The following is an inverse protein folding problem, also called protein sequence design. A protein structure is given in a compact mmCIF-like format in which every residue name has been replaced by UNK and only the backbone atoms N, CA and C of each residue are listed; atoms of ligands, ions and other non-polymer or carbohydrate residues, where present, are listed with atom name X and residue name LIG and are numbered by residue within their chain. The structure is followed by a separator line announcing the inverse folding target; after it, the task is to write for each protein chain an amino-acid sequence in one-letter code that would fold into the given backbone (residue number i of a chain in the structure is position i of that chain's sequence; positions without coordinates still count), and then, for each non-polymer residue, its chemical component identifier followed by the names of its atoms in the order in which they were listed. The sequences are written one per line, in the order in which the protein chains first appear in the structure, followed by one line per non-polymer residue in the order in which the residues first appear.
data_IF_115114760998
#
_entry.id   IF_115114760998
#
_cell.length_a   1.000
_cell.length_b   1.000
_cell.length_c   1.000
_cell.angle_alpha   90.00
_cell.angle_beta   90.00
_cell.angle_gamma   90.00
#
_symmetry.space_group_name_H-M   'P 1'
#
loop_
_entity.id
_entity.type
_entity.pdbx_description
1 polymer ?
#
# COMPACT_ATOMS: atom_id res chain seq x y z
N UNK A 1 -56.26 -29.66 -47.23
CA UNK A 1 -54.62 -29.39 -46.71
C UNK A 1 -54.58 -27.65 -45.41
N UNK A 2 -54.30 -28.81 -44.76
CA UNK A 2 -53.54 -27.80 -43.56
C UNK A 2 -52.16 -28.50 -43.32
N UNK A 3 -51.48 -26.87 -43.02
CA UNK A 3 -50.16 -26.91 -42.97
C UNK A 3 -49.31 -27.48 -41.78
N UNK A 4 -48.24 -27.87 -42.00
CA UNK A 4 -47.85 -28.59 -40.38
C UNK A 4 -46.70 -28.08 -39.92
N UNK A 5 -46.61 -27.36 -39.25
CA UNK A 5 -45.41 -26.30 -39.09
C UNK A 5 -45.76 -25.75 -37.91
N UNK A 6 -46.12 -25.60 -36.94
CA UNK A 6 -45.63 -25.03 -35.69
C UNK A 6 -46.25 -25.78 -34.57
N UNK A 7 -45.20 -26.62 -33.83
CA UNK A 7 -45.42 -26.95 -32.63
C UNK A 7 -43.96 -26.40 -31.74
N UNK A 8 -44.18 -25.27 -31.54
CA UNK A 8 -43.18 -24.45 -30.39
C UNK A 8 -43.15 -24.98 -29.32
N UNK A 9 -42.17 -25.67 -28.79
CA UNK A 9 -41.69 -26.46 -27.76
C UNK A 9 -41.93 -25.86 -26.46
N UNK A 10 -42.79 -25.61 -25.68
CA UNK A 10 -43.41 -25.28 -24.16
C UNK A 10 -42.33 -23.92 -23.38
N UNK A 11 -40.91 -24.92 -23.59
CA UNK A 11 -39.45 -24.38 -23.20
C UNK A 11 -39.18 -23.31 -23.98
N UNK A 12 -39.58 -23.10 -25.65
CA UNK A 12 -38.96 -21.44 -26.61
C UNK A 12 -40.04 -20.70 -26.67
N UNK A 13 -41.23 -21.11 -25.95
CA UNK A 13 -42.43 -19.92 -25.65
C UNK A 13 -42.18 -19.44 -24.60
N UNK A 14 -41.64 -20.09 -23.12
CA UNK A 14 -41.50 -19.48 -21.98
C UNK A 14 -40.00 -18.82 -22.02
N UNK A 15 -39.25 -19.00 -22.76
CA UNK A 15 -37.86 -18.31 -23.49
C UNK A 15 -38.44 -17.01 -23.62
N UNK A 16 -39.15 -17.04 -24.89
CA UNK A 16 -39.72 -16.25 -25.53
C UNK A 16 -40.15 -14.76 -24.27
N UNK A 17 -41.40 -15.59 -23.47
CA UNK A 17 -42.01 -14.83 -22.66
C UNK A 17 -40.78 -14.04 -21.88
N UNK A 18 -39.74 -14.96 -21.08
CA UNK A 18 -38.77 -14.00 -20.21
C UNK A 18 -38.22 -13.33 -21.11
N UNK A 19 -37.58 -13.06 -22.46
CA UNK A 19 -36.68 -12.08 -23.24
C UNK A 19 -37.72 -10.83 -22.90
N UNK A 20 -39.20 -11.22 -23.25
CA UNK A 20 -40.23 -10.08 -23.63
C UNK A 20 -39.94 -9.36 -22.29
N UNK A 21 -40.33 -9.69 -20.95
CA UNK A 21 -40.60 -9.35 -20.09
C UNK A 21 -39.21 -8.64 -19.74
N UNK A 22 -37.85 -8.65 -19.88
CA UNK A 22 -36.55 -8.51 -19.70
C UNK A 22 -36.66 -6.88 -20.52
N UNK A 23 -37.02 -7.20 -21.90
CA UNK A 23 -37.06 -5.74 -22.69
C UNK A 23 -37.64 -5.02 -22.37
N UNK A 24 -39.03 -5.23 -22.14
CA UNK A 24 -40.44 -4.37 -21.38
C UNK A 24 -39.69 -3.37 -20.17
N UNK A 25 -39.02 -4.69 -19.18
CA UNK A 25 -39.04 -3.94 -17.65
C UNK A 25 -37.64 -3.26 -18.31
N UNK A 26 -36.58 -3.35 -19.43
CA UNK A 26 -35.41 -2.31 -19.82
C UNK A 26 -35.56 -1.25 -20.90
N UNK A 27 -36.89 -1.48 -21.09
CA UNK A 27 -37.46 -0.19 -22.64
C UNK A 27 -36.55 -0.62 -23.75
N UNK A 28 -36.21 -1.78 -23.96
CA UNK A 28 -35.23 -2.27 -25.34
C UNK A 28 -36.72 -2.48 -26.36
N UNK A 29 -36.71 -1.50 -26.62
CA UNK A 29 -37.83 -2.18 -28.05
C UNK A 29 -37.07 -1.56 -29.52
N UNK A 30 -36.17 -2.81 -29.78
CA UNK A 30 -35.22 -2.17 -31.37
C UNK A 30 -35.95 -2.86 -32.42
N UNK A 31 -36.68 -2.11 -32.85
CA UNK A 31 -37.42 -2.49 -33.74
C UNK A 31 -36.73 -3.13 -34.92
N UNK A 32 -37.73 -4.47 -35.40
CA UNK A 32 -37.05 -5.57 -36.41
C UNK A 32 -35.88 -6.05 -36.14
N UNK A 33 -35.55 -6.10 -34.36
CA UNK A 33 -34.16 -7.19 -34.28
C UNK A 33 -34.53 -8.37 -34.76
N UNK A 34 -35.70 -9.25 -34.64
CA UNK A 34 -36.14 -10.70 -34.89
C UNK A 34 -35.30 -11.04 -36.74
N UNK A 35 -35.78 -10.44 -37.42
CA UNK A 35 -34.87 -10.18 -38.72
C UNK A 35 -33.84 -10.46 -38.80
N UNK A 36 -32.81 -10.13 -37.69
CA UNK A 36 -31.41 -10.43 -37.76
C UNK A 36 -30.80 -11.62 -36.96
N UNK A 37 -31.65 -12.03 -35.72
CA UNK A 37 -31.36 -12.89 -35.01
C UNK A 37 -30.87 -14.31 -35.50
N UNK A 38 -31.48 -14.38 -37.06
CA UNK A 38 -31.80 -15.49 -37.90
C UNK A 38 -30.06 -15.94 -38.58
N UNK A 39 -29.82 -14.16 -39.14
CA UNK A 39 -28.42 -14.43 -39.13
C UNK A 39 -27.65 -14.44 -38.61
N UNK A 40 -27.66 -13.87 -37.31
CA UNK A 40 -26.26 -13.73 -36.21
C UNK A 40 -26.41 -15.04 -35.63
N UNK A 41 -27.27 -16.39 -35.52
CA UNK A 41 -27.52 -17.80 -35.45
C UNK A 41 -26.73 -18.60 -36.53
N UNK A 42 -26.64 -17.88 -38.03
CA UNK A 42 -26.22 -18.49 -39.25
C UNK A 42 -24.80 -18.58 -38.78
N UNK A 43 -24.10 -17.55 -38.11
CA UNK A 43 -22.61 -17.15 -37.97
C UNK A 43 -21.90 -18.05 -36.76
N UNK A 44 -22.86 -19.05 -36.01
CA UNK A 44 -21.95 -20.02 -35.07
C UNK A 44 -22.13 -19.16 -34.21
N UNK A 45 -21.45 -17.97 -33.76
CA UNK A 45 -21.21 -17.30 -32.35
C UNK A 45 -22.97 -16.99 -31.86
N UNK A 46 -22.79 -16.99 -30.48
CA UNK A 46 -24.37 -17.15 -29.15
C UNK A 46 -24.23 -15.45 -29.67
N UNK A 47 -25.83 -15.65 -29.22
CA UNK A 47 -26.29 -14.47 -29.23
C UNK A 47 -26.09 -13.17 -28.06
N UNK A 48 -25.23 -14.02 -26.84
CA UNK A 48 -24.81 -13.16 -25.96
C UNK A 48 -23.52 -12.80 -26.44
N UNK A 49 -22.93 -13.25 -26.56
CA UNK A 49 -21.21 -12.57 -27.37
C UNK A 49 -21.25 -11.91 -28.21
N UNK A 50 -22.40 -11.77 -28.83
CA UNK A 50 -22.52 -10.62 -29.87
C UNK A 50 -23.20 -9.36 -29.27
N UNK A 51 -24.04 -9.60 -28.21
CA UNK A 51 -24.31 -8.35 -27.45
C UNK A 51 -23.32 -7.63 -26.56
N UNK A 52 -22.75 -8.48 -26.28
CA UNK A 52 -21.82 -8.32 -25.35
C UNK A 52 -20.58 -7.74 -26.22
N UNK A 53 -20.15 -7.89 -27.20
CA UNK A 53 -19.01 -7.26 -27.95
C UNK A 53 -19.74 -5.72 -28.31
N UNK A 54 -20.79 -5.97 -28.89
CA UNK A 54 -21.15 -4.91 -28.99
C UNK A 54 -21.37 -3.52 -27.97
N UNK A 55 -21.96 -4.11 -26.66
CA UNK A 55 -22.00 -3.13 -25.64
C UNK A 55 -20.33 -2.71 -24.89
N UNK A 56 -19.73 -3.96 -24.89
CA UNK A 56 -17.95 -3.50 -24.67
C UNK A 56 -17.94 -2.44 -25.92
N UNK A 57 -17.77 -2.56 -27.11
CA UNK A 57 -17.66 -1.40 -28.33
C UNK A 57 -18.21 -0.18 -27.96
N UNK A 58 -19.64 -0.30 -27.79
CA UNK A 58 -20.58 1.16 -27.51
C UNK A 58 -19.69 1.45 -26.25
N UNK A 59 -19.58 0.80 -24.98
CA UNK A 59 -18.41 1.29 -24.11
C UNK A 59 -16.80 2.39 -24.23
N UNK A 60 -16.29 1.34 -24.90
CA UNK A 60 -15.52 2.11 -25.79
C UNK A 60 -15.44 3.44 -26.39
N UNK A 61 -16.16 3.21 -27.10
CA UNK A 61 -16.65 4.25 -27.92
C UNK A 61 -17.21 5.88 -27.29
N UNK A 62 -17.60 5.22 -26.13
CA UNK A 62 -18.55 6.56 -25.20
C UNK A 62 -17.09 7.17 -24.42
N UNK A 63 -16.31 6.04 -23.54
CA UNK A 63 -14.95 6.77 -23.14
C UNK A 63 -14.40 7.11 -23.68
N UNK A 64 -13.91 6.75 -25.11
CA UNK A 64 -13.34 7.74 -25.74
C UNK A 64 -13.87 9.10 -25.97
N UNK A 65 -15.19 9.22 -25.91
CA UNK A 65 -15.90 10.26 -26.23
C UNK A 65 -15.29 11.36 -25.07
N UNK A 66 -15.82 10.54 -24.00
CA UNK A 66 -15.19 11.20 -22.58
C UNK A 66 -13.89 12.35 -22.75
N UNK A 67 -13.12 11.00 -23.24
CA UNK A 67 -11.45 11.36 -23.21
C UNK A 67 -11.33 12.69 -24.25
N UNK A 68 -11.95 12.28 -25.26
CA UNK A 68 -11.76 13.59 -26.36
C UNK A 68 -12.44 14.73 -26.34
N UNK A 69 -13.53 14.91 -25.65
CA UNK A 69 -14.55 15.99 -25.54
C UNK A 69 -13.76 16.83 -24.38
N UNK A 70 -14.18 18.17 -23.94
CA UNK A 70 -14.37 19.01 -23.08
C UNK A 70 -15.37 19.07 -22.65
N UNK A 71 -15.84 18.80 -21.04
CA UNK A 71 -16.85 18.77 -20.74
C UNK A 71 -16.50 20.24 -19.50
N UNK A 72 -17.67 20.92 -19.09
CA UNK A 72 -17.79 21.96 -18.45
C UNK A 72 -18.50 21.26 -17.18
N UNK A 73 -18.41 21.82 -15.94
CA UNK A 73 -19.13 21.57 -15.01
C UNK A 73 -20.75 21.57 -15.40
N UNK A 74 -21.68 22.05 -15.86
CA UNK A 74 -22.86 21.71 -15.84
C UNK A 74 -23.25 20.08 -16.97
N UNK A 75 -22.13 20.30 -17.65
CA UNK A 75 -22.38 18.90 -18.66
C UNK A 75 -21.38 17.89 -17.51
N UNK A 76 -20.99 17.74 -17.00
CA UNK A 76 -20.50 17.01 -16.08
C UNK A 76 -21.12 16.25 -15.13
N UNK A 77 -22.31 17.55 -14.54
CA UNK A 77 -23.41 17.27 -13.46
C UNK A 77 -24.17 16.32 -13.48
N UNK A 78 -24.82 16.89 -14.83
CA UNK A 78 -25.52 16.44 -15.68
C UNK A 78 -25.26 15.04 -16.17
N UNK A 79 -24.37 14.74 -16.31
CA UNK A 79 -24.14 13.33 -16.58
C UNK A 79 -23.75 12.37 -15.67
N UNK A 80 -23.21 12.81 -14.38
CA UNK A 80 -23.00 12.01 -12.87
C UNK A 80 -24.42 12.02 -12.70
N UNK A 81 -25.32 13.01 -12.03
CA UNK A 81 -26.86 12.78 -11.84
C UNK A 81 -27.57 11.63 -12.49
N UNK A 82 -27.08 11.60 -13.72
CA UNK A 82 -27.58 10.59 -14.86
C UNK A 82 -27.19 8.96 -13.94
N UNK A 83 -25.93 8.95 -14.38
CA UNK A 83 -24.97 7.32 -14.38
C UNK A 83 -24.53 7.19 -12.67
N UNK A 84 -24.55 8.27 -11.82
CA UNK A 84 -23.96 7.71 -10.64
C UNK A 84 -24.95 6.81 -10.22
N UNK A 85 -26.23 6.70 -10.13
CA UNK A 85 -27.21 5.94 -9.72
C UNK A 85 -26.45 4.32 -10.07
N UNK A 86 -26.19 4.27 -11.26
CA UNK A 86 -26.44 3.19 -11.66
C UNK A 86 -24.09 2.34 -11.75
N UNK A 87 -23.69 3.29 -10.84
CA UNK A 87 -22.39 2.58 -10.02
C UNK A 87 -22.46 1.20 -9.52
N UNK A 88 -23.35 0.49 -9.24
CA UNK A 88 -23.30 -1.13 -8.59
C UNK A 88 -23.47 -1.75 -9.84
N UNK A 89 -23.76 -1.31 -11.09
CA UNK A 89 -23.60 -1.87 -12.36
C UNK A 89 -22.45 -1.86 -12.73
N UNK A 90 -21.58 -2.92 -13.23
CA UNK A 90 -19.94 -3.16 -13.46
C UNK A 90 -20.17 -2.51 -14.61
N UNK A 91 -20.80 -2.51 -15.91
CA UNK A 91 -20.45 -2.25 -16.81
C UNK A 91 -20.86 -0.56 -17.19
N UNK A 92 -21.44 -0.02 -16.38
CA UNK A 92 -20.87 1.63 -15.88
C UNK A 92 -19.77 2.02 -15.38
N UNK A 93 -19.23 1.61 -14.65
CA UNK A 93 -18.30 1.83 -13.56
C UNK A 93 -17.00 2.40 -14.00
N UNK A 94 -16.66 1.72 -15.12
CA UNK A 94 -15.25 2.35 -16.24
C UNK A 94 -15.52 3.46 -16.96
N UNK A 95 -17.15 3.96 -17.20
CA UNK A 95 -17.35 4.71 -17.76
C UNK A 95 -17.58 6.22 -16.69
N UNK A 96 -17.84 6.22 -15.49
CA UNK A 96 -18.22 6.61 -14.81
C UNK A 96 -16.55 7.21 -14.01
N UNK A 97 -15.36 5.97 -13.94
CA UNK A 97 -14.44 6.20 -13.56
C UNK A 97 -13.50 7.13 -14.57
N UNK A 98 -13.50 6.88 -15.70
CA UNK A 98 -12.85 7.49 -16.85
C UNK A 98 -13.23 9.39 -16.50
N UNK A 99 -14.37 9.69 -16.22
CA UNK A 99 -14.98 10.74 -16.66
C UNK A 99 -14.50 11.29 -15.04
N UNK A 100 -14.54 10.70 -14.06
CA UNK A 100 -13.71 11.07 -12.75
C UNK A 100 -12.60 11.54 -12.72
N UNK A 101 -11.90 10.72 -13.52
CA UNK A 101 -10.42 10.81 -13.44
C UNK A 101 -10.34 12.14 -14.68
N UNK A 102 -10.90 12.45 -15.56
CA UNK A 102 -10.62 13.28 -16.56
C UNK A 102 -10.84 14.69 -15.75
N UNK A 103 -11.89 14.91 -14.65
CA UNK A 103 -12.50 16.17 -14.11
C UNK A 103 -12.18 15.97 -12.42
N UNK A 104 -11.48 15.92 -12.01
CA UNK A 104 -11.12 15.56 -10.65
C UNK A 104 -11.48 17.04 -9.71
N UNK A 105 -11.18 17.88 -10.16
CA UNK A 105 -11.41 19.12 -9.49
C UNK A 105 -13.15 19.39 -9.53
N UNK A 106 -14.06 18.84 -10.55
CA UNK A 106 -15.09 18.87 -10.27
C UNK A 106 -16.01 17.61 -9.58
N UNK A 107 -15.15 16.95 -9.00
CA UNK A 107 -15.40 15.74 -8.05
C UNK A 107 -16.36 16.65 -6.17
N UNK A 108 -17.07 16.59 -6.20
CA UNK A 108 -17.92 17.02 -4.97
C UNK A 108 -18.10 15.81 -3.76
N UNK A 109 -17.90 16.01 -2.90
CA UNK A 109 -18.38 15.12 -1.29
C UNK A 109 -19.52 14.63 -1.36
N UNK A 110 -20.18 14.72 -2.14
CA UNK A 110 -21.57 14.07 -1.97
C UNK A 110 -21.03 12.40 -2.88
N UNK A 111 -20.09 12.84 -4.05
CA UNK A 111 -19.72 11.82 -5.11
C UNK A 111 -19.00 11.14 -4.47
N UNK A 112 -17.66 11.32 -3.87
CA UNK A 112 -17.25 10.45 -2.67
C UNK A 112 -17.80 9.88 -1.77
N UNK A 113 -18.97 10.33 -0.94
CA UNK A 113 -19.63 9.30 0.09
C UNK A 113 -20.66 8.58 -0.83
N UNK A 114 -21.10 8.68 -2.03
CA UNK A 114 -21.58 7.30 -3.08
C UNK A 114 -20.61 6.61 -3.28
N UNK A 115 -19.59 6.82 -3.81
CA UNK A 115 -18.58 5.86 -4.08
C UNK A 115 -18.25 4.86 -2.87
N UNK A 116 -17.81 5.94 -1.74
CA UNK A 116 -17.77 4.96 -0.13
C UNK A 116 -18.68 4.13 0.43
N UNK A 117 -19.90 3.51 -0.68
CA UNK A 117 -21.06 3.25 -0.25
C UNK A 117 -20.92 1.40 -0.40
N UNK A 118 -19.92 1.38 -1.47
CA UNK A 118 -19.50 0.13 -1.51
C UNK A 118 -18.33 -0.36 -2.34
N UNK A 119 -18.10 -1.52 -1.44
CA UNK A 119 -16.77 -1.79 -1.51
C UNK A 119 -16.07 -2.86 -2.64
N UNK A 120 -16.96 -2.93 -3.17
CA UNK A 120 -16.13 -3.50 -4.78
C UNK A 120 -16.30 -2.13 -5.41
N UNK A 121 -16.87 -1.12 -5.66
CA UNK A 121 -16.70 0.19 -6.67
C UNK A 121 -15.48 0.62 -5.69
N UNK A 122 -14.97 0.85 -4.33
CA UNK A 122 -13.76 1.30 -4.19
C UNK A 122 -12.77 0.42 -4.63
N UNK A 123 -12.58 -0.98 -4.62
CA UNK A 123 -11.68 -1.89 -5.12
C UNK A 123 -11.78 -2.00 -6.54
N UNK A 124 -12.24 -1.94 -7.27
CA UNK A 124 -11.99 -1.46 -8.67
C UNK A 124 -11.58 -0.15 -8.96
N UNK A 125 -11.94 1.20 -8.25
CA UNK A 125 -11.72 2.42 -8.68
C UNK A 125 -10.04 2.57 -8.70
N UNK A 126 -10.13 3.45 -9.93
CA UNK A 126 -8.64 3.99 -10.29
C UNK A 126 -7.64 4.87 -9.46
N UNK A 127 -6.50 4.53 -8.91
CA UNK A 127 -5.76 5.11 -8.16
C UNK A 127 -5.59 6.57 -7.32
N UNK A 128 -6.32 7.42 -8.96
CA UNK A 128 -6.11 8.57 -8.16
C UNK A 128 -8.00 9.02 -7.65
N UNK A 129 -8.47 8.14 -8.20
CA UNK A 129 -9.87 8.07 -7.28
C UNK A 129 -9.82 7.67 -5.86
N UNK A 130 -9.11 6.52 -5.80
CA UNK A 130 -9.11 6.02 -4.46
C UNK A 130 -7.91 6.76 -3.13
N UNK A 131 -7.25 7.51 -4.32
CA UNK A 131 -6.44 9.21 -2.92
C UNK A 131 -7.67 10.00 -2.79
N UNK A 132 -8.40 10.33 -3.17
CA UNK A 132 -9.36 11.25 -2.91
C UNK A 132 -10.70 10.82 -2.01
N UNK A 133 -10.64 9.45 -2.17
CA UNK A 133 -11.53 8.97 -0.99
C UNK A 133 -10.93 8.52 0.38
N UNK A 134 -9.16 7.84 -0.28
CA UNK A 134 -8.91 7.99 1.64
C UNK A 134 -7.84 9.16 2.16
N UNK A 135 -8.06 10.27 1.15
CA UNK A 135 -7.80 11.90 1.97
C UNK A 135 -8.82 12.04 2.64
N UNK A 136 -9.91 11.91 2.47
CA UNK A 136 -11.45 12.16 3.08
C UNK A 136 -11.28 11.25 4.42
N UNK A 137 -11.36 10.06 4.52
CA UNK A 137 -11.61 8.95 5.16
C UNK A 137 -10.23 8.21 5.55
N UNK A 138 -9.19 8.78 6.55
CA UNK A 138 -8.18 8.10 7.15
C UNK A 138 -8.30 6.95 7.69
N UNK A 139 -9.38 6.43 8.29
CA UNK A 139 -9.73 5.14 8.87
C UNK A 139 -9.76 4.27 8.08
N UNK A 140 -10.19 4.05 6.66
CA UNK A 140 -10.32 3.20 5.56
C UNK A 140 -8.75 3.58 5.07
N UNK A 141 -8.24 4.70 4.55
CA UNK A 141 -6.78 4.52 4.15
C UNK A 141 -5.98 3.26 5.15
N UNK A 142 -6.30 3.56 6.38
CA UNK A 142 -5.16 3.00 7.40
C UNK A 142 -5.53 1.69 7.66
N UNK A 143 -6.80 1.07 7.68
CA UNK A 143 -7.37 -0.16 6.99
C UNK A 143 -6.18 -1.31 6.07
N UNK A 144 -6.71 -0.04 4.79
CA UNK A 144 -6.12 -1.31 3.45
C UNK A 144 -4.47 -0.89 3.79
N UNK A 145 -4.04 0.33 3.91
CA UNK A 145 -2.52 0.21 4.15
C UNK A 145 -1.44 -1.08 4.93
N UNK A 146 -2.34 -1.43 6.33
CA UNK A 146 -2.29 -1.89 7.65
C UNK A 146 -2.34 -3.70 6.63
N UNK A 147 -3.02 -3.39 5.76
CA UNK A 147 -3.65 -4.76 4.98
C UNK A 147 -2.13 -5.52 4.37
N UNK A 148 -1.82 -3.89 3.56
CA UNK A 148 -0.71 -4.11 3.06
C UNK A 148 0.54 -4.01 3.19
N UNK A 149 0.99 -3.54 4.01
CA UNK A 149 2.09 -3.80 5.50
C UNK A 149 2.13 -5.30 5.93
N UNK A 150 1.25 -5.83 6.36
CA UNK A 150 1.35 -7.26 6.56
C UNK A 150 1.51 -8.13 5.74
N UNK A 151 1.11 -8.02 4.39
CA UNK A 151 1.60 -8.71 3.06
C UNK A 151 2.93 -8.89 2.87
N UNK A 152 3.39 -7.28 2.79
CA UNK A 152 4.53 -7.10 2.91
C UNK A 152 5.65 -7.32 3.71
N UNK A 153 5.27 -7.73 5.38
CA UNK A 153 6.23 -8.55 6.39
C UNK A 153 6.46 -9.89 5.63
N UNK A 154 5.61 -10.49 4.80
CA UNK A 154 5.64 -12.25 4.93
C UNK A 154 6.14 -12.17 3.56
N UNK A 155 6.60 -11.21 2.46
CA UNK A 155 7.37 -11.50 2.05
C UNK A 155 8.73 -11.10 2.23
N UNK A 156 8.65 -9.82 2.73
CA UNK A 156 10.45 -9.39 3.43
C UNK A 156 10.70 -10.54 4.10
N UNK A 157 10.04 -11.26 5.00
CA UNK A 157 10.43 -12.29 5.89
C UNK A 157 11.56 -13.69 4.57
N UNK A 158 10.39 -13.86 3.49
CA UNK A 158 11.05 -14.82 2.66
C UNK A 158 12.32 -13.92 1.57
N UNK A 159 12.71 -13.15 1.52
CA UNK A 159 13.70 -12.06 1.24
C UNK A 159 14.67 -12.27 2.01
N UNK A 160 14.41 -11.96 3.24
CA UNK A 160 15.53 -11.95 4.26
C UNK A 160 16.02 -13.38 4.50
N UNK A 161 15.31 -14.45 4.09
CA UNK A 161 16.14 -15.74 4.04
C UNK A 161 17.04 -16.60 3.30
N UNK A 162 17.00 -15.43 1.50
CA UNK A 162 17.59 -15.55 0.85
C UNK A 162 19.43 -14.76 0.98
N UNK A 163 20.34 -16.09 0.18
CA UNK A 163 21.74 -15.94 0.61
C UNK A 163 22.07 -14.87 -0.65
N UNK A 164 22.51 -13.62 -0.36
CA UNK A 164 22.61 -12.28 -0.94
C UNK A 164 23.69 -11.71 -0.58
N UNK A 165 24.21 -10.42 -1.44
CA UNK A 165 25.11 -9.04 -0.90
C UNK A 165 23.46 -8.19 -0.12
N UNK A 166 24.41 -7.45 0.78
CA UNK A 166 22.79 -6.68 1.52
C UNK A 166 22.04 -5.26 0.24
N UNK A 167 23.12 -5.11 -0.88
CA UNK A 167 22.60 -4.57 -1.88
C UNK A 167 21.87 -5.28 -2.52
N UNK A 168 21.92 -6.99 -3.33
CA UNK A 168 20.65 -7.62 -3.70
C UNK A 168 19.64 -7.57 -3.19
N UNK A 169 19.82 -7.56 -1.58
CA UNK A 169 18.60 -7.98 -0.69
C UNK A 169 17.98 -6.61 -0.81
N UNK A 170 18.43 -5.44 -0.69
CA UNK A 170 17.44 -4.42 -0.57
C UNK A 170 17.15 -3.88 -1.78
N UNK A 171 17.59 -4.06 -3.47
CA UNK A 171 16.84 -4.29 -4.52
C UNK A 171 15.49 -5.20 -4.15
N UNK A 172 15.69 -6.49 -3.76
CA UNK A 172 14.82 -7.25 -3.81
C UNK A 172 13.41 -6.61 -3.46
N UNK A 173 13.65 -6.54 -1.65
CA UNK A 173 12.52 -5.29 -0.68
C UNK A 173 11.77 -4.30 -1.54
N UNK A 174 12.92 -3.49 -2.07
CA UNK A 174 11.82 -2.28 -2.65
C UNK A 174 11.37 -2.80 -4.51
N UNK A 175 11.21 -3.84 -4.17
CA UNK A 175 10.27 -4.25 -5.57
C UNK A 175 9.64 -5.01 -5.59
N UNK A 176 9.26 -4.83 -3.84
CA UNK A 176 7.52 -5.59 -2.98
C UNK A 176 6.71 -4.93 -4.07
N UNK A 177 5.45 -5.81 -4.68
CA UNK A 177 4.19 -5.16 -5.37
C UNK A 177 3.86 -4.13 -4.12
N UNK A 178 3.25 -4.97 -3.19
CA UNK A 178 2.24 -4.02 -1.99
C UNK A 178 3.03 -3.01 -1.79
N UNK A 179 4.61 -2.95 -1.35
CA UNK A 179 4.99 -1.90 -1.16
C UNK A 179 5.04 -0.66 -2.40
N UNK A 180 5.25 -0.79 -3.63
CA UNK A 180 4.97 -0.05 -4.73
C UNK A 180 3.65 0.40 -4.83
N UNK A 181 2.43 -0.35 -4.40
CA UNK A 181 1.21 0.24 -4.56
C UNK A 181 0.85 0.80 -3.47
N UNK A 182 1.50 0.84 -2.32
CA UNK A 182 1.45 2.11 -1.01
C UNK A 182 2.06 3.44 -1.55
N UNK A 183 3.22 3.38 -2.25
CA UNK A 183 4.30 4.33 -3.20
C UNK A 183 3.11 4.81 -4.50
N UNK A 184 2.45 4.68 -4.84
CA UNK A 184 2.04 4.83 -6.20
C UNK A 184 0.58 5.54 -5.35
N UNK A 185 -0.10 5.09 -4.56
CA UNK A 185 -1.15 5.37 -3.68
C UNK A 185 -0.51 7.08 -2.96
N UNK A 186 -0.07 6.85 -2.33
CA UNK A 186 0.36 8.27 -1.49
C UNK A 186 1.02 9.50 -2.47
N UNK A 187 1.60 8.96 -3.38
CA UNK A 187 2.04 9.58 -4.20
C UNK A 187 3.12 11.53 -3.67
N UNK A 188 1.92 12.30 -4.23
CA UNK A 188 2.66 13.53 -3.70
C UNK A 188 1.99 14.22 -2.69
N UNK A 189 0.63 13.25 -1.82
CA UNK A 189 -0.58 13.82 -1.24
C UNK A 189 0.34 14.28 -0.26
N UNK A 190 0.20 15.43 0.74
CA UNK A 190 0.39 15.83 2.02
C UNK A 190 -0.72 14.66 2.46
N UNK A 191 -1.65 15.09 2.63
CA UNK A 191 -2.68 14.30 3.68
C UNK A 191 -2.16 12.62 3.93
N UNK A 192 -2.00 11.90 2.99
CA UNK A 192 -1.81 10.73 2.90
C UNK A 192 -0.36 10.37 3.07
N UNK A 193 0.63 11.22 3.25
CA UNK A 193 1.75 11.29 3.38
C UNK A 193 2.33 11.23 4.89
N UNK A 194 1.70 12.26 5.46
CA UNK A 194 1.65 12.58 6.44
C UNK A 194 0.92 11.50 7.92
N UNK A 195 0.12 11.01 7.10
CA UNK A 195 -0.60 10.18 7.68
C UNK A 195 -0.36 8.41 7.20
N UNK A 196 0.54 8.24 6.62
CA UNK A 196 1.50 7.20 6.16
C UNK A 196 2.27 6.68 7.25
N UNK A 197 3.51 8.13 7.73
CA UNK A 197 4.30 8.21 8.41
C UNK A 197 3.47 8.13 9.82
N UNK A 198 2.54 8.69 10.65
CA UNK A 198 1.81 8.06 11.55
C UNK A 198 1.52 6.85 12.00
N UNK A 199 0.59 6.21 10.94
CA UNK A 199 0.84 4.66 10.85
C UNK A 199 2.16 3.83 11.14
N UNK A 200 3.18 4.31 10.10
CA UNK A 200 4.36 3.74 10.66
C UNK A 200 4.74 3.77 12.39
N UNK A 201 4.58 4.48 12.75
CA UNK A 201 5.04 5.28 14.15
C UNK A 201 3.98 4.21 15.26
N UNK A 202 2.54 4.29 15.09
CA UNK A 202 1.68 3.70 15.60
C UNK A 202 2.27 1.88 15.66
N UNK A 203 2.91 1.58 14.39
CA UNK A 203 2.68 0.06 13.82
C UNK A 203 4.24 -0.15 14.77
N UNK A 204 4.96 0.35 15.07
CA UNK A 204 6.31 0.67 16.39
C UNK A 204 6.01 0.45 16.92
N UNK A 205 5.35 1.62 17.42
CA UNK A 205 5.04 1.86 19.06
C UNK A 205 3.98 0.42 19.69
N UNK A 206 3.29 -0.22 18.53
CA UNK A 206 2.39 -1.65 19.08
C UNK A 206 3.35 -2.77 18.95
N UNK A 207 4.16 -3.20 18.27
CA UNK A 207 4.95 -4.13 17.93
C UNK A 207 6.17 -4.21 17.98
N UNK A 208 6.82 -3.02 17.63
CA UNK A 208 8.42 -2.58 18.08
C UNK A 208 9.59 -3.78 17.33
N UNK A 209 8.51 -4.39 16.05
CA UNK A 209 9.48 -5.05 15.10
C UNK A 209 10.35 -4.80 14.25
N UNK A 210 11.96 -5.26 13.89
CA UNK A 210 12.53 -4.90 13.03
C UNK A 210 12.17 -5.13 11.39
N UNK A 211 10.79 -5.73 11.44
CA UNK A 211 10.08 -5.90 10.05
C UNK A 211 9.85 -4.33 9.71
N UNK A 212 8.92 -3.38 10.93
CA UNK A 212 8.22 -2.24 10.30
C UNK A 212 9.43 -1.45 10.11
N UNK A 213 10.21 -1.43 10.81
CA UNK A 213 11.40 -0.72 10.41
C UNK A 213 12.43 -0.50 9.23
N UNK A 214 12.31 -2.06 8.43
CA UNK A 214 12.83 -2.34 7.22
C UNK A 214 11.76 -1.72 6.27
N UNK A 215 10.30 -1.72 6.46
CA UNK A 215 9.55 -1.32 5.75
C UNK A 215 9.51 0.34 5.72
N UNK A 216 10.06 0.80 6.71
CA UNK A 216 9.93 3.07 6.79
C UNK A 216 11.20 2.79 6.12
N UNK A 217 12.39 1.97 6.04
CA UNK A 217 13.79 2.64 5.71
C UNK A 217 13.56 2.20 3.57
N UNK A 218 12.77 1.14 3.55
CA UNK A 218 12.27 0.51 2.34
C UNK A 218 11.54 1.84 1.46
N UNK A 219 10.24 2.31 2.47
CA UNK A 219 9.76 3.26 1.98
C UNK A 219 9.84 4.63 1.25
N UNK A 220 10.82 4.70 1.94
CA UNK A 220 11.61 6.44 1.91
C UNK A 220 12.47 6.30 0.86
N UNK A 221 13.18 4.67 0.42
CA UNK A 221 14.22 4.72 -0.79
C UNK A 221 13.30 4.45 -1.99
N UNK A 222 12.07 4.16 -1.85
CA UNK A 222 10.88 3.72 -3.30
C UNK A 222 10.82 5.07 -3.75
N UNK A 223 10.01 5.85 -2.62
CA UNK A 223 9.78 6.88 -3.05
C UNK A 223 10.64 8.02 -3.63
N UNK A 224 11.92 7.83 -3.16
CA UNK A 224 12.69 8.55 -3.82
C UNK A 224 13.27 8.21 -5.47
N UNK A 225 13.42 6.94 -5.41
CA UNK A 225 13.23 6.05 -6.52
C UNK A 225 12.12 6.47 -7.58
N UNK A 226 11.24 6.51 -7.14
CA UNK A 226 9.90 6.54 -7.74
C UNK A 226 9.87 8.51 -8.03
N UNK A 227 11.13 9.54 -7.81
CA UNK A 227 11.08 10.97 -8.18
C UNK A 227 10.55 12.02 -7.06
N UNK A 228 9.98 11.38 -6.13
CA UNK A 228 9.15 12.01 -5.34
C UNK A 228 10.04 12.72 -3.95
N UNK A 229 11.14 12.95 -4.30
CA UNK A 229 12.19 13.39 -3.12
C UNK A 229 11.75 14.72 -2.58
N UNK A 230 11.12 15.53 -3.08
CA UNK A 230 10.49 16.67 -2.19
C UNK A 230 9.43 16.29 -1.25
N UNK A 231 9.07 15.10 -1.26
CA UNK A 231 8.06 14.47 0.29
C UNK A 231 8.73 14.10 1.02
N UNK A 232 9.72 13.17 0.87
CA UNK A 232 11.04 12.88 1.69
C UNK A 232 11.99 14.35 2.07
N UNK A 233 12.10 14.82 2.17
CA UNK A 233 12.86 16.19 2.48
C UNK A 233 11.79 16.67 3.44
N UNK A 234 10.78 15.93 3.30
CA UNK A 234 10.15 17.00 4.79
C UNK A 234 9.71 15.90 6.10
N UNK A 235 10.46 15.08 5.80
CA UNK A 235 11.33 14.17 6.95
C UNK A 235 12.59 14.21 7.39
N UNK A 236 12.34 14.14 8.75
CA UNK A 236 13.35 14.46 9.61
C UNK A 236 14.67 13.19 9.89
N UNK A 237 14.24 11.68 8.96
CA UNK A 237 14.85 10.92 8.80
C UNK A 237 15.67 11.08 7.45
N UNK A 238 15.14 11.46 6.34
CA UNK A 238 15.33 11.08 5.08
C UNK A 238 16.91 11.70 5.21
N UNK A 239 17.58 12.60 5.36
CA UNK A 239 18.67 12.46 5.37
C UNK A 239 19.97 10.98 5.79
N UNK A 240 19.30 11.14 6.77
CA UNK A 240 20.07 9.37 7.96
C UNK A 240 19.70 8.35 6.27
N UNK A 241 18.71 8.29 6.09
CA UNK A 241 18.12 6.96 5.21
C UNK A 241 19.06 7.38 3.97
N UNK A 242 19.46 8.23 3.49
CA UNK A 242 19.79 8.29 1.88
C UNK A 242 21.33 8.06 2.29
N UNK A 243 21.81 8.53 3.27
CA UNK A 243 23.59 8.28 3.37
C UNK A 243 23.59 6.59 3.80
N UNK A 244 22.15 6.16 4.62
CA UNK A 244 22.90 4.90 4.49
C UNK A 244 22.57 3.48 3.72
N UNK A 245 21.84 4.04 3.03
CA UNK A 245 21.68 3.10 1.71
C UNK A 245 22.76 3.84 0.42
N UNK A 246 23.24 4.71 0.33
CA UNK A 246 24.59 4.90 0.04
C UNK A 246 25.80 4.13 0.79
N UNK A 247 25.88 3.63 1.87
CA UNK A 247 26.86 2.73 2.51
C UNK A 247 26.48 1.72 1.84
N UNK A 248 25.12 1.41 2.39
CA UNK A 248 24.89 -0.10 2.09
C UNK A 248 25.62 -0.54 0.60
N UNK A 249 25.24 0.59 -0.10
CA UNK A 249 25.74 0.28 -1.82
C UNK A 249 27.13 0.36 -2.01
N UNK A 250 28.19 1.09 -1.55
CA UNK A 250 28.87 1.42 -1.67
C UNK A 250 30.09 0.13 -0.57
N UNK A 251 29.36 -0.32 0.44
CA UNK A 251 30.14 -1.25 1.38
C UNK A 251 30.72 -0.60 2.10
N UNK A 252 30.52 0.49 2.50
CA UNK A 252 30.13 1.41 4.49
C UNK A 252 29.97 3.26 4.15
N UNK A 253 30.33 3.17 5.47
CA UNK A 253 29.85 4.50 5.48
C UNK A 253 31.38 5.43 5.90
N UNK A 254 31.37 6.75 5.61
CA UNK A 254 32.58 7.44 5.42
C UNK A 254 32.72 7.96 6.98
N UNK A 255 33.98 7.92 7.62
CA UNK A 255 33.93 8.40 9.08
C UNK A 255 33.75 10.02 9.43
N UNK A 256 33.76 10.83 7.94
CA UNK A 256 33.18 12.45 8.48
C UNK A 256 31.27 12.08 8.65
N UNK A 257 31.26 11.17 7.85
CA UNK A 257 29.61 10.78 7.97
C UNK A 257 28.87 10.61 9.23
N UNK A 258 29.56 9.30 9.95
CA UNK A 258 29.75 8.92 10.88
C UNK A 258 29.45 9.95 12.33
N UNK A 259 30.42 10.92 12.00
CA UNK A 259 30.93 11.89 12.86
C UNK A 259 29.73 12.67 13.05
N UNK A 260 29.28 13.05 11.85
CA UNK A 260 28.42 14.17 11.55
C UNK A 260 26.84 13.85 12.44
N UNK A 261 26.77 12.52 12.08
CA UNK A 261 25.48 11.81 12.77
C UNK A 261 25.54 11.79 13.81
N UNK A 262 26.53 11.10 14.62
CA UNK A 262 26.74 11.20 16.18
C UNK A 262 26.58 12.49 16.64
N UNK A 263 27.14 13.87 16.33
CA UNK A 263 26.52 15.26 16.72
C UNK A 263 25.32 15.53 16.03
N UNK A 264 24.83 15.11 15.45
CA UNK A 264 23.02 15.37 14.67
C UNK A 264 21.90 14.77 15.92
N UNK A 265 22.58 13.63 16.09
CA UNK A 265 21.79 12.39 17.11
C UNK A 265 21.69 13.19 18.97
N UNK A 266 22.82 13.37 19.13
CA UNK A 266 23.16 14.18 20.65
C UNK A 266 22.38 15.32 20.21
N UNK A 267 21.89 16.07 19.53
CA UNK A 267 21.01 17.36 19.67
C UNK A 267 20.01 17.11 19.73
N UNK A 268 19.12 15.83 19.14
CA UNK A 268 17.81 15.40 18.79
C UNK A 268 17.56 14.59 20.29
N UNK A 269 18.56 14.37 21.18
CA UNK A 269 18.72 13.32 22.53
C UNK A 269 17.81 14.54 23.40
N UNK A 270 18.09 15.72 22.93
CA UNK A 270 17.83 16.73 24.09
C UNK A 270 16.58 17.58 24.05
N UNK A 271 16.43 17.48 22.68
CA UNK A 271 15.55 18.56 21.97
C UNK A 271 14.11 17.74 21.54
N UNK A 272 14.17 16.74 21.22
CA UNK A 272 13.09 16.36 20.63
C UNK A 272 13.14 14.79 20.67
N UNK A 273 12.43 14.66 21.66
CA UNK A 273 12.40 12.67 21.49
C UNK A 273 11.48 11.88 20.46
N UNK A 274 10.83 12.67 19.67
CA UNK A 274 9.55 11.97 18.81
C UNK A 274 10.65 11.91 17.43
N UNK A 275 11.36 12.87 17.31
CA UNK A 275 12.57 12.71 16.04
C UNK A 275 13.59 11.84 16.43
N UNK A 276 13.83 11.93 17.86
CA UNK A 276 14.84 10.46 17.95
C UNK A 276 14.19 9.33 17.85
N UNK A 277 12.65 8.80 18.12
CA UNK A 277 12.25 7.42 18.22
C UNK A 277 12.05 7.40 16.63
N UNK A 278 11.73 8.10 15.44
CA UNK A 278 11.89 8.05 14.06
C UNK A 278 12.91 7.50 13.66
N UNK A 279 14.49 8.15 14.22
CA UNK A 279 15.49 7.88 14.02
C UNK A 279 15.85 6.64 13.89
N UNK A 280 15.65 6.34 15.09
CA UNK A 280 15.78 5.21 15.55
C UNK A 280 15.57 3.75 14.93
N UNK A 281 13.86 4.02 14.79
CA UNK A 281 13.83 2.88 13.63
C UNK A 281 14.38 2.52 12.33
N UNK A 282 14.89 3.46 12.09
CA UNK A 282 15.78 3.31 10.63
C UNK A 282 17.15 2.37 11.20
N UNK A 283 17.79 2.73 12.40
CA UNK A 283 18.91 1.90 12.66
C UNK A 283 18.50 0.38 13.12
N UNK A 284 17.27 -0.08 13.15
CA UNK A 284 17.16 -1.13 13.78
C UNK A 284 16.57 -2.21 12.00
N UNK A 285 16.85 -1.56 11.37
CA UNK A 285 17.13 -2.63 9.92
C UNK A 285 17.85 -3.66 9.75
N UNK A 286 17.59 -5.09 9.77
CA UNK A 286 18.14 -6.05 9.37
C UNK A 286 19.30 -6.28 8.63
N UNK A 287 19.21 -5.80 7.47
CA UNK A 287 19.94 -5.31 6.43
C UNK A 287 21.52 -4.65 7.00
N UNK A 288 21.02 -4.08 8.06
CA UNK A 288 22.24 -3.26 8.57
C UNK A 288 23.47 -3.97 9.59
N UNK A 289 23.48 -5.27 9.16
CA UNK A 289 24.50 -5.88 10.04
C UNK A 289 25.62 -5.23 9.75
N UNK A 290 26.14 -3.91 9.09
CA UNK A 290 27.27 -3.02 8.96
C UNK A 290 27.12 -2.16 9.64
N UNK A 291 25.84 -0.97 10.08
CA UNK A 291 25.62 -0.26 10.71
C UNK A 291 25.18 -1.32 12.51
N UNK A 292 25.01 -2.13 13.03
CA UNK A 292 25.07 -2.34 13.95
C UNK A 292 26.77 -2.99 14.51
N UNK A 293 27.67 -3.08 13.36
CA UNK A 293 29.08 -3.02 13.66
C UNK A 293 29.35 -1.00 13.39
N UNK A 294 28.86 -0.27 13.30
CA UNK A 294 29.02 1.27 12.85
C UNK A 294 28.37 1.59 14.53
N UNK A 295 27.33 0.84 14.91
CA UNK A 295 26.68 1.48 15.97
C UNK A 295 27.30 0.97 17.08
N UNK A 296 27.80 -0.46 17.32
CA UNK A 296 28.84 -0.74 17.64
C UNK A 296 30.00 0.23 18.55
N UNK A 297 30.42 0.92 16.58
CA UNK A 297 30.99 2.21 17.14
C UNK A 297 30.82 3.25 17.82
N UNK A 298 29.34 3.34 18.09
CA UNK A 298 28.59 4.48 18.59
C UNK A 298 27.89 4.36 19.75
N UNK A 299 28.50 2.85 20.54
CA UNK A 299 27.39 2.23 21.80
C UNK A 299 27.47 2.82 22.73
N UNK A 300 27.42 3.79 23.49
CA UNK A 300 26.45 5.01 23.83
C UNK A 300 25.33 4.90 23.88
N UNK A 301 24.71 4.99 22.24
CA UNK A 301 23.24 5.41 22.15
C UNK A 301 22.60 4.30 22.29
N UNK A 302 22.87 3.00 21.88
CA UNK A 302 21.61 2.23 22.05
C UNK A 302 20.78 2.06 23.68
N UNK A 303 21.81 1.90 24.93
CA UNK A 303 21.86 2.45 25.84
C UNK A 303 20.75 2.81 26.47
N UNK A 304 21.07 4.16 25.65
CA UNK A 304 19.94 4.85 26.27
C UNK A 304 18.63 5.22 25.34
N UNK A 305 18.81 4.73 24.45
CA UNK A 305 17.41 4.40 23.92
C UNK A 305 16.06 3.42 24.34
N UNK A 306 16.92 2.55 25.41
CA UNK A 306 16.42 1.68 26.47
C UNK A 306 15.46 2.52 27.03
N UNK A 307 15.45 4.07 27.53
CA UNK A 307 14.65 3.96 28.61
C UNK A 307 13.89 5.14 28.03
N UNK A 308 13.57 5.31 26.60
CA UNK A 308 12.66 5.93 25.72
C UNK A 308 11.59 5.30 24.89
N UNK A 309 11.80 4.38 24.59
CA UNK A 309 11.10 3.05 23.91
C UNK A 309 10.34 2.10 24.77
N UNK A 310 8.77 1.87 24.35
CA UNK A 310 7.88 1.40 25.05
C UNK A 310 7.98 -0.29 25.28
N UNK A 311 8.76 -0.76 24.45
CA UNK A 311 8.52 -2.54 24.18
C UNK A 311 10.82 -3.19 25.12
N UNK A 312 10.20 -3.12 25.89
CA UNK A 312 11.04 -4.25 26.67
C UNK A 312 11.27 -5.72 25.64
N UNK A 313 10.59 -6.38 25.32
CA UNK A 313 11.15 -7.15 23.85
C UNK A 313 12.16 -7.03 22.83
N UNK A 314 12.05 -5.71 22.81
CA UNK A 314 12.76 -5.10 21.23
C UNK A 314 14.40 -4.69 22.38
N UNK A 315 14.37 -4.47 23.08
CA UNK A 315 15.77 -3.98 23.81
C UNK A 315 16.27 -5.50 24.13
N UNK A 316 15.33 -6.42 24.65
CA UNK A 316 16.32 -7.67 24.64
C UNK A 316 16.75 -8.38 23.73
N UNK A 317 15.85 -8.21 22.82
CA UNK A 317 16.40 -8.96 20.95
C UNK A 317 17.62 -7.53 21.17
N UNK A 318 17.69 -6.76 20.79
CA UNK A 318 19.19 -6.06 20.80
C UNK A 318 19.84 -6.32 21.65
N UNK A 319 19.90 -6.68 22.51
CA UNK A 319 20.96 -7.54 23.86
C UNK A 319 21.81 -8.84 23.60
N UNK A 320 20.57 -9.61 22.71
CA UNK A 320 20.93 -10.98 22.69
C UNK A 320 21.57 -10.94 20.88
N UNK A 321 21.35 -10.28 19.85
CA UNK A 321 21.89 -10.11 18.74
C UNK A 321 23.06 -9.28 18.94
N UNK A 322 23.52 -8.65 19.75
CA UNK A 322 24.99 -8.37 20.04
C UNK A 322 25.74 -9.00 20.46
N UNK A 323 24.95 -9.96 21.71
CA UNK A 323 25.92 -10.97 22.30
C UNK A 323 25.93 -12.71 21.36
N UNK A 324 24.95 -13.06 20.55
CA UNK A 324 25.74 -14.11 19.56
C UNK A 324 26.64 -13.76 18.67
N UNK A 325 26.35 -12.63 18.40
CA UNK A 325 27.32 -12.21 17.15
C UNK A 325 28.87 -11.64 17.87
N UNK A 326 29.11 -12.06 18.88
CA UNK A 326 30.45 -11.44 19.27
C UNK A 326 31.21 -12.54 19.37
N UNK A 327 30.82 -13.35 19.04
CA UNK A 327 31.74 -15.27 19.63
C UNK A 327 32.91 -15.19 18.34
N UNK A 328 33.27 -14.54 17.53
CA UNK A 328 34.62 -14.58 16.27
C UNK A 328 35.19 -13.27 16.75
N UNK A 329 35.05 -12.53 17.65
CA UNK A 329 36.29 -11.73 18.12
C UNK A 329 37.77 -11.96 19.10
N UNK A 330 38.87 -12.35 18.52
CA UNK A 330 39.40 -12.80 19.74
C UNK A 330 39.98 -11.36 20.41
N UNK A 331 39.74 -11.12 21.80
CA UNK A 331 40.49 -10.53 22.77
C UNK A 331 40.21 -9.27 22.63
N UNK A 332 38.69 -8.56 23.36
CA UNK A 332 38.47 -7.53 23.53
C UNK A 332 37.69 -7.27 24.95
N UNK A 333 38.64 -7.55 26.09
CA UNK A 333 38.11 -7.18 27.26
C UNK A 333 37.06 -6.48 27.53
N UNK A 334 35.77 -6.94 27.31
CA UNK A 334 34.29 -6.03 27.79
C UNK A 334 33.87 -6.53 28.84
N UNK A 335 34.13 -5.42 29.83
CA UNK A 335 33.42 -5.58 31.01
C UNK A 335 32.03 -4.83 30.55
N UNK A 336 30.62 -4.93 31.08
CA UNK A 336 29.24 -4.31 30.78
C UNK A 336 29.78 -4.28 32.36
N UNK A 337 29.55 -2.96 32.97
CA UNK A 337 29.47 -2.80 34.68
C UNK A 337 27.82 -2.11 33.88
N UNK A 338 26.94 -3.15 34.38
CA UNK A 338 25.09 -2.80 35.26
C UNK A 338 25.62 -1.74 36.39
N UNK A 339 24.82 -1.09 36.02
CA UNK A 339 24.59 -0.10 37.88
C UNK A 339 24.27 -1.23 38.66
N UNK A 340 24.38 -1.01 39.87
CA UNK A 340 23.85 -1.93 41.16
C UNK A 340 21.98 -1.48 41.70
N UNK A 341 21.53 -0.47 41.15
CA UNK A 341 20.65 -0.77 40.65
C UNK A 341 19.61 -1.43 39.42
N UNK A 342 20.17 -2.17 38.54
CA UNK A 342 19.52 -3.11 37.41
C UNK A 342 19.60 -4.29 37.83
N UNK A 343 20.30 -5.12 38.37
CA UNK A 343 20.49 -6.10 39.39
C UNK A 343 19.51 -6.71 39.79
N UNK A 344 18.21 -5.71 40.80
CA UNK A 344 17.03 -6.37 41.00
C UNK A 344 15.98 -6.75 40.57
N UNK A 345 15.81 -5.74 39.26
CA UNK A 345 14.48 -6.27 38.20
C UNK A 345 15.24 -7.31 37.45
N UNK A 346 16.10 -7.86 37.33
CA UNK A 346 16.24 -9.40 36.46
C UNK A 346 16.31 -10.24 37.08
N UNK A 347 16.39 -10.16 38.60
CA UNK A 347 15.73 -11.21 40.10
C UNK A 347 14.32 -11.31 39.77
N UNK A 348 13.75 -10.67 39.21
CA UNK A 348 11.98 -11.04 39.80
C UNK A 348 11.71 -12.06 38.57
N UNK A 349 12.09 -11.77 37.61
CA UNK A 349 11.49 -12.83 36.29
C UNK A 349 12.05 -14.18 36.36
N UNK A 350 11.32 -15.12 37.26
CA UNK A 350 11.66 -16.84 37.23
C UNK A 350 11.09 -17.14 35.96
N UNK A 351 12.42 -17.11 34.76
CA UNK A 351 12.20 -17.91 33.56
C UNK A 351 12.51 -19.51 33.80
N UNK A 352 11.06 -20.26 34.65
CA UNK A 352 10.82 -21.24 34.76
C UNK A 352 9.78 -21.90 34.79
N UNK A 353 8.96 -21.43 33.94
CA UNK A 353 7.68 -22.46 33.82
C UNK A 353 7.18 -21.91 32.64
N UNK A 354 7.51 -22.54 31.57
CA UNK A 354 6.32 -23.07 30.36
C UNK A 354 7.64 -23.58 29.01
N UNK A 355 7.89 -24.61 29.46
CA UNK A 355 8.21 -25.79 28.52
C UNK A 355 7.66 -26.94 28.94
N UNK A 356 6.26 -26.60 28.51
CA UNK A 356 5.19 -27.98 28.14
C UNK A 356 4.40 -27.52 27.12
#
# INVERSE_FOLDING_TARGET
MADPNTTETRDALLARMLVQGVQEQNQVNVENIENVYPLLDISGVSRYEIHHHMLEELKNDFIQKIITQHWDQEKFTKFLSKFMPQISDKEFRDIIFEALKKYPDHITEEIYEQLAQEQTVIHEAPIEIKRGLYERDQEMFKEMIKTQIDNYFKRQSLIMQQRGTNSDILDQRTNIPELKYIIDLVNEGSILFDEMQDIMIEIYKDNGHSNICSFCFDFFNCMQKAGKISMCMKDHSYNMIWNINEGIRKGGLEERTITAYKNELNKYNITSPRKFSEIAMIFQDPIDKQTVKWMSSMVTFGSQAHDILPAPETAIMMSQAIHEDCEDVPNSNFTLKFGTNDINILKNYDFATKLQ
#
